data_IF_768676662013
#
_entry.id   IF_768676662013
#
_cell.length_a   1.000
_cell.length_b   1.000
_cell.length_c   1.000
_cell.angle_alpha   90.00
_cell.angle_beta   90.00
_cell.angle_gamma   90.00
#
_symmetry.space_group_name_H-M   'P 1'
#
loop_
_entity.id
_entity.type
_entity.pdbx_description
1 polymer ?
#
# COMPACT_ATOMS: atom_id res chain seq x y z
N UNK A 1 4.51 -27.13 42.21
CA UNK A 1 3.00 -27.47 41.87
C UNK A 1 2.62 -27.43 43.48
N UNK A 2 3.30 -28.88 43.88
CA UNK A 2 2.98 -29.03 45.27
C UNK A 2 3.26 -28.03 46.50
N UNK A 3 3.78 -27.21 46.07
CA UNK A 3 4.17 -25.95 47.14
C UNK A 3 2.87 -24.53 47.00
N UNK A 4 2.33 -24.70 46.20
CA UNK A 4 1.62 -24.02 45.42
C UNK A 4 -0.22 -24.29 45.94
N UNK A 5 0.11 -25.58 46.33
CA UNK A 5 -1.07 -26.03 47.12
C UNK A 5 -2.08 -26.69 46.04
N UNK A 6 -1.87 -27.66 44.45
CA UNK A 6 -2.64 -28.12 43.85
C UNK A 6 -2.47 -29.55 44.30
N UNK A 7 -3.89 -29.81 44.05
CA UNK A 7 -4.04 -31.13 44.67
C UNK A 7 -4.04 -31.99 42.57
N UNK A 8 -2.75 -32.71 42.66
CA UNK A 8 -2.32 -33.46 41.82
C UNK A 8 -1.88 -34.63 41.64
N UNK A 9 -2.09 -36.05 40.47
CA UNK A 9 -0.97 -37.24 40.80
C UNK A 9 0.32 -36.25 40.44
N UNK A 10 1.46 -36.71 41.38
CA UNK A 10 2.95 -36.25 40.86
C UNK A 10 3.32 -37.81 40.84
N UNK A 11 3.07 -38.48 40.90
CA UNK A 11 3.69 -40.14 40.65
C UNK A 11 3.51 -40.37 39.10
N UNK A 12 3.15 -39.51 38.30
CA UNK A 12 2.73 -40.34 36.69
C UNK A 12 2.31 -38.80 36.15
N UNK A 13 3.47 -37.30 36.33
CA UNK A 13 3.14 -36.00 35.82
C UNK A 13 2.98 -36.07 33.99
N UNK A 14 2.43 -35.05 34.04
CA UNK A 14 2.42 -35.02 32.42
C UNK A 14 3.46 -33.61 31.95
N UNK A 15 4.71 -34.34 31.38
CA UNK A 15 5.80 -33.70 31.19
C UNK A 15 6.42 -33.75 29.54
N UNK A 16 5.84 -32.57 28.87
CA UNK A 16 6.32 -32.42 27.67
C UNK A 16 7.79 -32.58 26.83
N UNK A 17 9.10 -32.65 27.99
CA UNK A 17 9.80 -32.84 27.24
C UNK A 17 10.04 -34.29 27.73
N UNK A 18 9.29 -35.31 28.03
CA UNK A 18 9.92 -36.64 27.92
C UNK A 18 9.36 -36.97 27.07
N UNK A 19 10.52 -38.13 26.19
CA UNK A 19 10.82 -38.96 24.89
C UNK A 19 9.55 -38.80 24.34
N UNK A 20 8.47 -39.95 25.42
CA UNK A 20 7.46 -40.43 24.66
C UNK A 20 6.59 -39.10 24.26
N UNK A 21 6.31 -38.24 25.32
CA UNK A 21 5.98 -37.25 24.20
C UNK A 21 6.35 -36.49 23.11
N UNK A 22 7.37 -36.19 23.17
CA UNK A 22 8.10 -35.86 22.00
C UNK A 22 7.76 -36.79 20.99
N UNK A 23 8.42 -37.99 20.61
CA UNK A 23 8.35 -38.91 19.71
C UNK A 23 6.06 -38.84 19.12
N UNK A 24 5.66 -39.00 20.70
CA UNK A 24 3.75 -39.03 20.01
C UNK A 24 3.80 -37.66 19.43
N UNK A 25 4.32 -36.55 19.11
CA UNK A 25 3.96 -35.24 19.00
C UNK A 25 4.59 -35.33 17.07
N UNK A 26 6.05 -36.16 17.52
CA UNK A 26 6.54 -35.94 15.97
C UNK A 26 5.66 -37.15 15.05
N UNK A 27 5.68 -37.71 15.64
CA UNK A 27 4.46 -38.24 14.73
C UNK A 27 3.24 -37.89 14.28
N UNK A 28 2.48 -37.46 15.32
CA UNK A 28 1.52 -36.60 14.59
C UNK A 28 1.66 -35.60 13.49
N UNK A 29 2.84 -34.92 13.70
CA UNK A 29 3.30 -33.88 12.84
C UNK A 29 3.71 -34.36 11.66
N UNK A 30 4.43 -35.70 11.53
CA UNK A 30 4.70 -36.35 10.64
C UNK A 30 3.35 -36.64 9.35
N UNK A 31 2.16 -37.06 10.34
CA UNK A 31 1.28 -37.52 10.03
C UNK A 31 0.49 -36.11 8.83
N UNK A 32 0.54 -35.19 9.72
CA UNK A 32 0.13 -33.49 9.20
C UNK A 32 0.73 -33.62 7.76
N UNK A 33 2.23 -33.64 8.10
CA UNK A 33 2.87 -33.17 6.95
C UNK A 33 2.64 -34.32 5.78
N UNK A 34 2.39 -35.78 5.57
CA UNK A 34 2.17 -36.87 4.66
C UNK A 34 0.54 -36.30 3.56
N UNK A 35 0.04 -35.59 4.94
CA UNK A 35 -1.37 -35.33 4.43
C UNK A 35 -1.24 -33.89 3.89
N UNK A 36 -0.18 -33.04 3.55
CA UNK A 36 -0.07 -31.76 3.16
C UNK A 36 -0.28 -31.02 3.61
N UNK A 37 -1.03 -30.51 5.08
CA UNK A 37 -1.23 -30.11 6.12
C UNK A 37 -0.34 -29.12 7.19
N UNK A 38 0.79 -29.31 6.65
CA UNK A 38 2.26 -28.88 7.51
C UNK A 38 2.73 -28.69 6.07
N UNK A 39 3.54 -27.22 6.04
CA UNK A 39 4.26 -26.82 4.78
C UNK A 39 5.49 -25.91 5.69
N UNK A 40 6.19 -25.43 4.80
CA UNK A 40 6.83 -24.32 4.83
C UNK A 40 6.05 -23.02 4.25
N UNK A 41 5.91 -22.27 4.82
CA UNK A 41 5.58 -20.77 4.29
C UNK A 41 5.99 -19.36 4.92
N UNK A 42 5.45 -18.50 4.54
CA UNK A 42 6.19 -17.20 5.00
C UNK A 42 4.72 -16.29 5.91
N UNK A 43 5.03 -15.79 6.43
CA UNK A 43 3.73 -14.75 6.93
C UNK A 43 4.08 -13.38 7.71
N UNK A 44 3.53 -12.80 7.96
CA UNK A 44 3.92 -10.99 8.21
C UNK A 44 3.50 -10.94 9.51
N UNK A 45 4.61 -10.84 10.49
CA UNK A 45 4.33 -10.38 11.82
C UNK A 45 4.87 -9.12 12.44
N UNK A 46 4.20 -8.13 12.55
CA UNK A 46 4.97 -6.98 13.15
C UNK A 46 5.68 -7.22 14.53
N UNK A 47 6.53 -6.58 14.47
CA UNK A 47 7.78 -6.49 15.04
C UNK A 47 8.47 -5.47 15.85
N UNK A 48 8.81 -5.32 16.92
CA UNK A 48 9.21 -4.31 17.93
C UNK A 48 10.66 -4.45 17.27
N UNK A 49 11.18 -3.52 17.31
CA UNK A 49 13.02 -3.18 17.37
C UNK A 49 13.62 -2.57 18.59
N UNK A 50 12.66 -2.14 19.67
CA UNK A 50 13.16 -1.70 20.69
C UNK A 50 12.80 -2.99 21.42
N UNK A 51 11.94 -4.24 21.45
CA UNK A 51 12.45 -5.15 22.69
C UNK A 51 12.69 -6.31 21.51
N UNK A 52 13.30 -6.10 20.40
CA UNK A 52 14.18 -7.58 19.50
C UNK A 52 13.40 -8.21 18.59
N UNK A 53 12.24 -8.14 19.32
CA UNK A 53 11.16 -9.48 19.02
C UNK A 53 9.85 -9.15 18.39
N UNK A 54 9.75 -10.19 17.54
CA UNK A 54 8.05 -10.34 16.83
C UNK A 54 7.05 -10.39 18.15
N UNK A 55 5.87 -9.52 17.52
CA UNK A 55 4.84 -9.46 18.80
C UNK A 55 3.71 -10.15 17.90
N UNK A 56 2.86 -10.93 19.33
CA UNK A 56 1.71 -11.58 19.07
C UNK A 56 0.54 -11.33 19.24
N UNK A 57 -0.44 -11.32 18.30
CA UNK A 57 -2.15 -10.55 17.89
C UNK A 57 -2.21 -10.67 19.88
N UNK A 58 -1.83 -11.14 20.84
CA UNK A 58 -2.24 -10.96 21.97
C UNK A 58 -1.79 -9.73 22.55
N UNK A 59 -0.32 -9.41 22.15
CA UNK A 59 0.20 -7.95 22.88
C UNK A 59 0.13 -7.29 21.79
N UNK A 60 -0.48 -7.14 20.54
CA UNK A 60 -1.12 -6.00 19.91
C UNK A 60 -2.78 -5.69 20.18
N UNK A 61 -3.33 -6.63 21.24
CA UNK A 61 -4.68 -6.41 21.50
C UNK A 61 -4.75 -5.70 22.90
N UNK A 62 -3.78 -5.76 23.45
CA UNK A 62 -3.00 -5.10 24.97
C UNK A 62 -3.62 -3.56 24.81
N UNK A 63 -4.49 -2.91 26.14
CA UNK A 63 -4.85 -1.89 26.01
C UNK A 63 -3.59 -0.48 26.15
N UNK A 64 -3.55 0.58 25.57
CA UNK A 64 -2.93 1.21 24.95
C UNK A 64 -1.38 0.77 24.33
N UNK A 65 -1.96 -0.35 23.49
CA UNK A 65 -1.24 -0.69 22.79
C UNK A 65 -0.71 0.47 20.89
N UNK A 66 -1.51 1.06 21.04
CA UNK A 66 -2.00 2.47 20.01
C UNK A 66 -1.64 3.79 20.74
N UNK A 67 -1.34 4.03 19.56
CA UNK A 67 -1.10 6.26 20.16
C UNK A 67 -1.27 6.65 18.79
N UNK A 68 -1.99 7.50 18.92
CA UNK A 68 -2.11 8.64 17.92
C UNK A 68 -0.84 9.37 17.72
N UNK A 69 0.05 9.08 16.11
CA UNK A 69 1.47 9.81 16.31
C UNK A 69 1.53 10.75 14.91
N UNK A 70 2.04 11.95 15.55
CA UNK A 70 2.45 12.78 14.07
C UNK A 70 3.41 11.94 13.17
N UNK A 71 3.33 11.77 11.86
CA UNK A 71 3.88 11.53 10.88
C UNK A 71 3.95 12.37 9.97
N UNK A 72 4.78 12.00 8.71
CA UNK A 72 5.11 12.15 7.35
C UNK A 72 4.19 11.43 6.06
N UNK A 73 3.42 11.81 5.90
CA UNK A 73 3.19 11.20 4.41
C UNK A 73 3.24 11.94 3.32
N UNK A 74 3.36 11.09 2.45
CA UNK A 74 3.55 11.67 0.41
C UNK A 74 2.16 11.34 -0.52
N UNK A 75 2.85 12.07 -1.00
CA UNK A 75 1.95 12.31 -2.59
C UNK A 75 2.66 11.92 -4.01
N UNK A 76 2.68 11.03 -3.98
CA UNK A 76 3.82 10.74 -5.27
C UNK A 76 3.29 10.68 -6.40
N UNK A 77 3.75 10.84 -7.54
CA UNK A 77 3.54 11.24 -8.98
C UNK A 77 4.00 10.32 -9.67
N UNK A 78 3.55 9.43 -10.37
CA UNK A 78 3.97 8.01 -11.49
C UNK A 78 3.77 8.48 -12.83
N UNK A 79 4.75 8.97 -13.24
CA UNK A 79 4.80 9.05 -14.97
C UNK A 79 4.00 7.83 -15.47
N UNK A 80 3.03 8.09 -16.63
CA UNK A 80 2.40 7.14 -17.18
C UNK A 80 3.00 7.09 -18.31
N UNK A 81 3.41 6.18 -18.93
CA UNK A 81 3.83 5.49 -20.16
C UNK A 81 2.82 5.67 -21.36
N UNK A 82 2.73 6.17 -22.05
CA UNK A 82 2.13 6.59 -23.51
C UNK A 82 2.20 5.64 -24.40
N UNK A 83 1.25 4.43 -24.39
CA UNK A 83 1.04 3.56 -25.44
C UNK A 83 -0.45 3.09 -25.50
N UNK A 84 -0.70 2.08 -26.45
CA UNK A 84 -2.55 1.83 -26.98
C UNK A 84 -3.39 1.71 -25.85
N UNK A 85 -2.58 1.28 -24.56
CA UNK A 85 -3.46 1.13 -23.33
C UNK A 85 -4.23 2.30 -23.10
N UNK A 86 -3.03 3.66 -22.78
CA UNK A 86 -3.04 4.54 -21.97
C UNK A 86 -3.88 5.82 -22.73
N UNK A 87 -3.40 5.70 -24.19
CA UNK A 87 -3.75 6.34 -25.45
C UNK A 87 -5.42 7.54 -24.55
N UNK A 88 -6.31 7.06 -24.02
CA UNK A 88 -7.55 7.48 -23.70
C UNK A 88 -7.31 8.01 -22.44
N UNK A 89 -6.16 8.11 -21.77
CA UNK A 89 -6.08 9.20 -20.63
C UNK A 89 -5.14 10.44 -21.33
N UNK A 90 -4.71 10.14 -22.60
CA UNK A 90 -3.93 11.38 -22.99
C UNK A 90 -4.83 11.88 -24.05
N UNK A 91 -5.94 11.45 -24.14
CA UNK A 91 -6.81 12.46 -25.34
C UNK A 91 -6.54 13.86 -24.82
N UNK A 92 -6.45 14.81 -25.40
CA UNK A 92 -6.35 16.34 -25.06
C UNK A 92 -5.53 16.65 -24.13
N UNK A 93 -4.11 15.82 -24.07
CA UNK A 93 -3.52 16.33 -22.89
C UNK A 93 -1.66 16.64 -23.66
N UNK A 94 -1.21 17.76 -23.51
CA UNK A 94 -0.02 18.09 -23.69
C UNK A 94 0.95 18.22 -22.99
N UNK A 95 2.21 16.76 -23.34
CA UNK A 95 3.04 16.91 -21.96
C UNK A 95 2.78 15.70 -21.11
N UNK A 96 3.21 15.30 -20.44
CA UNK A 96 3.48 13.98 -19.21
C UNK A 96 2.05 14.29 -18.57
N UNK A 97 2.04 13.04 -17.88
CA UNK A 97 0.85 12.30 -16.98
C UNK A 97 1.17 11.53 -16.32
N UNK A 98 0.72 11.74 -15.11
CA UNK A 98 1.23 11.34 -14.02
C UNK A 98 -0.23 10.50 -13.39
N UNK A 99 -0.03 9.16 -12.54
CA UNK A 99 -0.73 8.69 -11.58
C UNK A 99 -0.27 9.67 -10.39
N UNK A 100 -1.30 9.87 -9.07
CA UNK A 100 -1.22 10.25 -8.02
C UNK A 100 -1.51 9.04 -6.90
N UNK A 101 -0.46 9.19 -6.20
CA UNK A 101 -1.03 8.22 -5.20
C UNK A 101 -0.67 8.55 -3.78
N UNK A 102 -1.35 8.46 -2.75
CA UNK A 102 -0.91 8.81 -1.49
C UNK A 102 -0.31 7.44 -0.20
N UNK A 103 0.36 7.75 0.78
CA UNK A 103 1.31 6.87 1.46
C UNK A 103 1.64 7.54 2.50
N UNK A 104 1.15 6.88 3.95
CA UNK A 104 1.86 7.16 4.74
C UNK A 104 3.33 6.36 5.18
N UNK A 105 3.45 6.00 4.44
CA UNK A 105 5.26 4.79 4.44
C UNK A 105 5.78 5.28 3.00
N UNK A 106 6.34 6.58 3.11
CA UNK A 106 7.15 7.27 1.69
C UNK A 106 8.55 6.06 1.42
N UNK A 107 8.85 5.41 3.11
CA UNK A 107 9.93 4.67 2.87
C UNK A 107 10.04 3.29 1.92
N UNK A 108 9.02 3.13 1.52
CA UNK A 108 8.28 1.98 0.88
C UNK A 108 8.18 1.83 -0.66
N UNK A 109 8.26 3.69 -1.25
CA UNK A 109 8.05 3.91 -2.41
C UNK A 109 9.16 3.48 -3.33
N UNK A 110 10.74 3.06 -2.66
CA UNK A 110 11.57 2.86 -3.61
C UNK A 110 11.34 0.91 -4.25
N UNK A 111 10.44 0.72 -3.32
CA UNK A 111 10.08 -0.83 -3.81
C UNK A 111 8.80 -1.11 -3.94
N UNK A 112 8.19 0.06 -4.86
CA UNK A 112 7.25 -0.11 -5.67
C UNK A 112 6.87 -0.86 -6.97
N UNK A 113 5.96 -1.77 -6.96
CA UNK A 113 5.74 -1.98 -7.91
C UNK A 113 4.59 -2.46 -9.21
N UNK A 114 4.01 -1.59 -8.28
CA UNK A 114 2.19 -1.73 -8.92
C UNK A 114 1.45 -0.39 -8.37
N UNK A 115 0.12 -0.08 -9.05
CA UNK A 115 -0.39 0.84 -8.59
C UNK A 115 -2.20 0.37 -8.39
N UNK A 116 -2.51 0.23 -7.39
CA UNK A 116 -4.05 -0.39 -7.35
C UNK A 116 -5.23 0.49 -7.15
N UNK A 117 -5.56 0.16 -8.56
CA UNK A 117 -7.02 0.88 -8.67
C UNK A 117 -8.46 0.08 -8.01
N UNK A 118 -9.32 0.47 -7.31
CA UNK A 118 -10.60 0.09 -7.02
C UNK A 118 -11.53 -0.07 -8.71
N UNK A 119 -11.64 -1.30 -8.94
CA UNK A 119 -12.71 -1.20 -10.34
C UNK A 119 -13.91 -0.47 -10.16
N UNK A 120 -14.69 0.21 -9.30
CA UNK A 120 -15.73 1.29 -9.17
C UNK A 120 -15.71 2.20 -8.65
N UNK A 121 -14.49 3.06 -8.55
CA UNK A 121 -14.12 3.74 -7.90
C UNK A 121 -13.97 5.03 -9.11
N UNK A 122 -14.42 6.31 -9.20
CA UNK A 122 -14.30 7.12 -10.39
C UNK A 122 -13.27 7.62 -10.10
N UNK A 123 -12.06 8.20 -11.03
CA UNK A 123 -10.57 9.03 -11.36
C UNK A 123 -11.01 9.84 -11.85
N UNK A 124 -10.61 10.48 -11.77
CA UNK A 124 -10.57 12.36 -12.43
C UNK A 124 -9.25 12.49 -13.01
N UNK A 125 -9.17 13.28 -14.57
CA UNK A 125 -8.12 13.71 -14.66
C UNK A 125 -7.68 15.35 -15.15
N UNK A 126 -6.56 15.72 -14.48
CA UNK A 126 -7.11 17.31 -13.86
C UNK A 126 -5.68 17.60 -14.35
N UNK A 127 -5.77 18.69 -15.49
CA UNK A 127 -4.85 20.10 -15.94
C UNK A 127 -4.27 20.84 -14.65
N UNK A 128 -3.43 21.09 -14.36
CA UNK A 128 -2.96 22.02 -12.91
C UNK A 128 -1.49 22.07 -13.39
N UNK A 129 -0.64 22.79 -12.34
CA UNK A 129 0.52 22.94 -12.08
C UNK A 129 1.17 22.37 -10.92
N UNK A 130 2.50 21.83 -11.03
CA UNK A 130 3.21 21.46 -9.80
C UNK A 130 3.98 22.47 -8.83
N UNK A 131 2.94 22.33 -7.33
CA UNK A 131 3.20 23.03 -6.52
C UNK A 131 4.56 23.70 -5.84
N UNK A 132 5.45 22.35 -6.06
CA UNK A 132 7.07 23.05 -6.00
C UNK A 132 7.75 23.42 -7.09
N UNK A 133 7.88 23.43 -8.59
CA UNK A 133 8.37 23.75 -9.90
C UNK A 133 7.97 24.63 -10.50
N UNK A 134 6.38 24.86 -10.65
CA UNK A 134 5.77 25.81 -11.26
C UNK A 134 5.41 25.25 -12.18
N UNK A 135 5.65 24.05 -12.95
CA UNK A 135 5.62 23.33 -14.42
C UNK A 135 4.42 22.77 -14.28
N UNK A 136 3.43 22.90 -15.73
CA UNK A 136 2.77 22.52 -16.08
C UNK A 136 2.81 20.74 -15.93
N UNK A 137 1.48 20.49 -15.44
CA UNK A 137 1.32 19.20 -14.71
C UNK A 137 -0.43 18.51 -15.31
N UNK A 138 0.04 17.14 -15.60
CA UNK A 138 -1.47 16.45 -16.01
C UNK A 138 -1.60 15.23 -14.70
N UNK A 139 -2.64 14.99 -13.78
CA UNK A 139 -2.35 14.44 -13.14
C UNK A 139 -3.99 13.25 -12.90
N UNK A 140 -3.99 11.96 -12.71
CA UNK A 140 -4.91 11.26 -12.33
C UNK A 140 -4.77 10.78 -10.95
N UNK A 141 -6.30 10.76 -10.36
CA UNK A 141 -6.33 10.40 -8.57
C UNK A 141 -7.83 9.98 -9.15
N UNK A 142 -7.95 10.10 -7.26
CA UNK A 142 -9.70 9.23 -7.43
C UNK A 142 -10.96 10.51 -6.81
N UNK A 143 -11.49 10.32 -7.47
CA UNK A 143 -12.76 11.94 -7.83
C UNK A 143 -13.24 12.09 -5.91
N UNK A 144 -13.10 10.89 -4.96
CA UNK A 144 -13.83 11.35 -4.37
C UNK A 144 -12.85 12.24 -2.94
N UNK A 145 -11.54 11.75 -3.27
CA UNK A 145 -10.28 12.84 -2.45
C UNK A 145 -9.80 13.80 -3.53
N UNK A 146 -10.02 14.39 -4.53
CA UNK A 146 -9.53 15.15 -5.55
C UNK A 146 -10.06 16.58 -4.91
N UNK A 147 -10.68 17.27 -3.61
CA UNK A 147 -10.57 18.56 -3.34
C UNK A 147 -9.74 18.26 -2.08
N UNK A 148 -9.45 17.27 -1.35
CA UNK A 148 -8.18 17.36 -0.45
C UNK A 148 -6.74 18.31 -1.05
N UNK A 149 -7.11 17.90 -2.48
CA UNK A 149 -5.71 18.67 -3.67
C UNK A 149 -5.85 19.97 -4.00
N UNK A 150 -7.21 19.75 -4.47
CA UNK A 150 -7.54 20.76 -5.31
C UNK A 150 -8.86 21.64 -4.60
N UNK A 151 -8.67 22.82 -3.80
CA UNK A 151 -9.65 23.64 -3.44
C UNK A 151 -10.48 24.54 -4.06
N UNK A 152 -12.01 23.85 -4.01
CA UNK A 152 -12.32 24.65 -5.24
C UNK A 152 -12.56 25.70 -5.31
N UNK A 153 -12.00 27.11 -4.70
CA UNK A 153 -11.95 28.39 -5.33
C UNK A 153 -10.77 28.60 -5.85
N UNK A 154 -9.84 27.62 -6.41
CA UNK A 154 -8.92 27.53 -7.75
C UNK A 154 -9.08 27.51 -8.61
N UNK A 155 -10.69 26.58 -8.75
CA UNK A 155 -11.37 26.10 -10.10
C UNK A 155 -11.68 27.45 -11.39
N UNK A 156 -11.77 28.58 -10.59
CA UNK A 156 -12.04 29.86 -11.30
C UNK A 156 -10.85 30.97 -11.47
N UNK A 157 -9.64 30.20 -11.54
CA UNK A 157 -8.56 31.22 -11.69
C UNK A 157 -8.02 30.94 -13.10
N UNK A 158 -7.08 31.76 -13.79
CA UNK A 158 -6.90 31.55 -14.94
C UNK A 158 -5.62 30.50 -14.84
N UNK A 159 -6.44 29.10 -15.70
CA UNK A 159 -4.94 28.24 -15.83
C UNK A 159 -3.87 28.52 -16.69
N UNK A 160 -4.24 29.84 -17.79
CA UNK A 160 -3.09 29.56 -18.77
C UNK A 160 -2.86 30.97 -18.75
N UNK A 161 -2.95 31.72 -17.72
CA UNK A 161 -2.31 32.94 -17.02
C UNK A 161 -1.52 32.76 -16.02
N UNK A 162 -1.40 31.53 -15.30
CA UNK A 162 -0.79 31.20 -14.28
C UNK A 162 0.72 31.47 -14.50
N UNK A 163 1.50 32.47 -13.21
CA UNK A 163 2.65 32.52 -13.55
C UNK A 163 3.95 31.67 -12.84
N UNK A 164 3.14 30.12 -12.05
CA UNK A 164 4.19 29.64 -11.22
C UNK A 164 4.59 30.15 -9.60
N UNK A 165 3.21 30.89 -9.21
CA UNK A 165 4.24 31.30 -8.03
C UNK A 165 3.98 30.61 -6.95
N UNK A 166 3.65 29.55 -7.10
CA UNK A 166 3.29 27.83 -5.86
C UNK A 166 1.74 28.94 -5.04
N UNK A 167 0.84 30.04 -5.33
CA UNK A 167 -0.15 30.12 -5.04
C UNK A 167 -1.26 30.24 -5.53
N UNK A 168 -2.23 29.76 -4.97
CA UNK A 168 -3.94 29.90 -5.83
C UNK A 168 -3.99 28.92 -6.89
N UNK A 169 -2.92 28.04 -7.30
CA UNK A 169 -2.20 27.06 -8.61
C UNK A 169 -4.20 26.77 -8.84
N UNK A 170 -4.15 27.08 -9.94
CA UNK A 170 -5.43 26.93 -11.05
C UNK A 170 -5.32 25.22 -11.83
N UNK A 171 -6.65 24.81 -11.98
CA UNK A 171 -7.09 23.74 -12.17
C UNK A 171 -7.99 23.25 -13.16
N UNK A 172 -8.09 22.18 -13.82
CA UNK A 172 -9.52 21.84 -14.82
C UNK A 172 -9.29 20.49 -14.77
N UNK A 173 -10.74 19.97 -14.23
CA UNK A 173 -10.99 18.66 -14.70
C UNK A 173 -11.17 18.27 -16.17
N UNK A 174 -10.45 17.72 -16.73
CA UNK A 174 -10.47 17.14 -18.09
C UNK A 174 -10.48 15.94 -18.69
N UNK A 175 -11.00 14.72 -18.06
CA UNK A 175 -12.02 14.25 -18.27
C UNK A 175 -12.15 12.69 -16.54
N UNK A 176 -12.65 11.94 -17.00
CA UNK A 176 -13.08 11.12 -15.77
C UNK A 176 -13.19 9.83 -16.43
N UNK A 177 -12.93 8.64 -15.71
CA UNK A 177 -12.54 7.79 -15.81
C UNK A 177 -13.04 6.03 -14.79
N UNK A 178 -13.32 5.16 -15.33
CA UNK A 178 -14.11 4.34 -14.12
C UNK A 178 -12.58 3.36 -13.94
N UNK A 179 -12.48 3.09 -12.62
CA UNK A 179 -11.41 2.02 -12.05
C UNK A 179 -11.25 0.98 -13.02
N UNK A 180 -12.01 -0.21 -13.24
CA UNK A 180 -11.50 -1.04 -13.73
C UNK A 180 -11.62 -0.84 -15.76
N UNK A 181 -11.41 0.71 -15.92
CA UNK A 181 -10.72 0.71 -17.32
C UNK A 181 -9.06 1.20 -17.13
N UNK A 182 -8.46 1.48 -15.85
CA UNK A 182 -6.84 1.44 -15.42
C UNK A 182 -6.16 0.27 -15.78
N UNK A 183 -6.37 -0.81 -15.30
CA UNK A 183 -5.69 -1.98 -15.53
C UNK A 183 -4.75 -2.13 -16.64
N UNK A 184 -3.58 -2.35 -15.78
CA UNK A 184 -2.51 -2.81 -17.08
C UNK A 184 -1.83 -1.31 -17.94
N UNK A 185 -2.24 0.12 -17.48
CA UNK A 185 -1.73 1.09 -17.77
C UNK A 185 -0.55 1.25 -17.30
N UNK A 186 1.15 1.36 -17.93
CA UNK A 186 2.14 1.22 -17.23
C UNK A 186 2.43 2.55 -16.88
N UNK A 187 3.70 2.56 -16.59
CA UNK A 187 4.26 3.76 -15.61
C UNK A 187 5.60 3.64 -15.59
N UNK A 188 6.35 4.64 -15.53
CA UNK A 188 7.94 4.90 -15.01
C UNK A 188 8.21 4.60 -13.78
N UNK A 189 9.08 3.79 -13.41
CA UNK A 189 9.09 3.30 -11.94
C UNK A 189 9.83 4.50 -11.15
N UNK A 190 9.06 5.30 -9.46
CA UNK A 190 9.31 6.25 -8.96
C UNK A 190 10.95 6.38 -8.91
N UNK A 191 11.14 5.11 -8.61
CA UNK A 191 12.64 5.13 -7.73
C UNK A 191 13.24 4.14 -8.56
N UNK A 192 14.26 3.88 -9.46
CA UNK A 192 14.84 2.86 -10.35
C UNK A 192 16.45 2.24 -9.61
N UNK A 193 15.94 1.89 -8.50
CA UNK A 193 17.06 1.73 -7.77
C UNK A 193 17.48 -0.16 -8.04
N UNK A 194 15.87 -0.45 -8.06
CA UNK A 194 15.83 -1.69 -7.86
C UNK A 194 15.38 -2.13 -9.21
N UNK A 195 15.79 -4.03 -10.20
CA UNK A 195 15.08 -4.63 -10.92
C UNK A 195 14.25 -5.41 -10.56
N UNK A 196 12.41 -5.57 -10.78
CA UNK A 196 11.69 -6.44 -10.18
C UNK A 196 12.10 -7.46 -11.57
N UNK A 197 11.75 -8.86 -10.45
CA UNK A 197 12.08 -10.00 -11.30
C UNK A 197 10.23 -10.38 -11.54
N UNK A 198 10.11 -9.64 -13.23
CA UNK A 198 8.72 -10.05 -14.04
C UNK A 198 8.19 -8.43 -13.99
N UNK A 199 6.31 -8.87 -14.64
CA UNK A 199 6.21 -7.70 -14.57
C UNK A 199 5.43 -6.91 -14.09
N UNK A 200 6.23 -5.47 -13.58
CA UNK A 200 5.89 -4.65 -12.91
C UNK A 200 5.40 -2.97 -13.47
N UNK A 201 5.50 -2.23 -12.43
CA UNK A 201 5.07 -0.80 -12.85
C UNK A 201 3.93 -0.85 -13.81
N UNK A 202 2.69 -1.35 -13.37
CA UNK A 202 1.53 -1.00 -13.96
C UNK A 202 0.67 -1.35 -12.88
N UNK A 203 -0.46 -0.29 -13.61
CA UNK A 203 -2.08 -0.57 -12.67
C UNK A 203 -2.39 -1.79 -12.54
N UNK A 204 -2.90 -2.49 -11.37
CA UNK A 204 -3.83 -3.43 -11.02
C UNK A 204 -5.19 -3.42 -10.54
N UNK A 205 -6.17 -4.13 -10.85
CA UNK A 205 -7.36 -3.97 -9.87
C UNK A 205 -7.40 -4.60 -8.16
N UNK A 206 -7.76 -3.64 -7.39
CA UNK A 206 -7.92 -4.32 -6.46
C UNK A 206 -9.62 -4.27 -5.86
N UNK A 207 -9.88 -5.27 -5.05
CA UNK A 207 -11.48 -5.14 -4.46
C UNK A 207 -11.37 -4.51 -2.69
N UNK A 208 -9.78 -4.27 -2.52
CA UNK A 208 -9.57 -3.63 -0.89
C UNK A 208 -9.28 -2.24 -1.37
N UNK A 209 -9.44 -1.69 -2.17
CA UNK A 209 -9.03 -0.41 -2.81
C UNK A 209 -10.08 0.54 -2.57
#
# INVERSE_FOLDING_TARGET
>A
TREMGYWVNMQDPYITYDNKYIETLWYLLSELYKKGLLYKGYTIQPYSPAAGTGLSNHELNQPGCYRDVKDTTCTAQFKVIRNDKSEKLFDGVEGDLYFMAWTTTPWTLPSNTALAVGPGIHYVRVRTYNPYTGEPVTVVLARDLFHNYFPKKNEEFDLDGYNGDGKNIPYRVTGEFLGKELPGIEYEPLIPWIKPMGDAFRVISGDYV
#
